data_IF_744106444017
#
_entry.id   IF_744106444017
#
_cell.length_a   1.000
_cell.length_b   1.000
_cell.length_c   1.000
_cell.angle_alpha   90.00
_cell.angle_beta   90.00
_cell.angle_gamma   90.00
#
_symmetry.space_group_name_H-M   'P 1'
#
loop_
_entity.id
_entity.type
_entity.pdbx_description
1 polymer ?
#
# COMPACT_ATOMS: atom_id res chain seq x y z
N UNK A 1 -17.82 -33.55 33.39
CA UNK A 1 -16.75 -33.24 32.81
C UNK A 1 -15.69 -33.09 34.37
N UNK A 2 -14.49 -33.32 34.52
CA UNK A 2 -14.11 -33.02 36.12
C UNK A 2 -13.65 -31.69 35.96
N UNK A 3 -13.81 -30.65 36.72
CA UNK A 3 -13.59 -29.77 36.78
C UNK A 3 -11.88 -29.43 37.66
N UNK A 4 -11.09 -28.40 37.22
CA UNK A 4 -10.07 -28.17 37.73
C UNK A 4 -9.67 -27.17 39.09
N UNK A 5 -9.28 -27.37 40.25
CA UNK A 5 -10.04 -26.38 41.48
C UNK A 5 -8.77 -25.24 41.26
N UNK A 6 -8.50 -23.85 41.01
CA UNK A 6 -7.75 -23.45 40.51
C UNK A 6 -7.60 -22.67 42.29
N UNK A 7 -8.20 -21.92 42.70
CA UNK A 7 -8.69 -21.43 44.09
C UNK A 7 -10.29 -21.13 44.47
N UNK A 8 -10.65 -20.34 45.93
CA UNK A 8 -11.66 -20.52 46.47
C UNK A 8 -12.80 -19.85 45.62
N UNK A 9 -12.58 -18.90 44.20
CA UNK A 9 -13.07 -18.17 43.60
C UNK A 9 -13.17 -18.59 41.91
N UNK A 10 -12.27 -19.10 41.79
CA UNK A 10 -11.92 -19.62 40.60
C UNK A 10 -12.09 -21.43 40.25
N UNK A 11 -12.34 -21.98 39.39
CA UNK A 11 -12.62 -23.32 38.84
C UNK A 11 -12.42 -23.22 37.24
N UNK A 12 -12.13 -24.27 37.01
CA UNK A 12 -11.76 -24.44 35.68
C UNK A 12 -12.16 -25.63 34.87
N UNK A 13 -12.82 -25.62 33.74
CA UNK A 13 -13.70 -26.48 33.17
C UNK A 13 -13.68 -26.17 31.62
N UNK A 14 -13.26 -27.56 30.80
CA UNK A 14 -13.32 -27.63 29.12
C UNK A 14 -15.16 -27.66 28.56
N UNK A 15 -15.20 -26.78 28.32
CA UNK A 15 -16.55 -26.79 27.16
C UNK A 15 -16.64 -27.95 26.83
N UNK A 16 -18.43 -28.90 26.44
CA UNK A 16 -18.10 -30.07 25.88
C UNK A 16 -18.91 -29.72 24.31
N UNK A 17 -18.78 -30.65 23.89
CA UNK A 17 -19.13 -30.79 22.20
C UNK A 17 -20.78 -30.18 22.07
N UNK A 18 -20.71 -29.39 21.26
CA UNK A 18 -22.37 -28.72 21.12
C UNK A 18 -22.88 -28.88 19.42
N UNK A 19 -23.89 -29.48 19.22
CA UNK A 19 -24.39 -29.89 17.87
C UNK A 19 -25.04 -28.29 17.20
N UNK A 20 -24.79 -27.06 17.52
CA UNK A 20 -25.03 -26.03 17.38
C UNK A 20 -25.03 -24.70 17.79
N UNK A 21 -25.21 -23.88 17.33
CA UNK A 21 -25.09 -22.41 18.27
C UNK A 21 -26.38 -22.51 19.07
N UNK A 22 -25.76 -22.56 20.25
CA UNK A 22 -26.53 -21.91 21.57
C UNK A 22 -26.47 -21.75 22.83
N UNK A 23 -27.09 -20.89 23.84
CA UNK A 23 -27.18 -20.64 24.68
C UNK A 23 -27.23 -21.92 26.53
N UNK A 24 -26.15 -22.07 27.09
CA UNK A 24 -26.23 -23.17 28.04
C UNK A 24 -25.97 -22.61 29.43
N UNK A 25 -27.01 -22.97 30.71
CA UNK A 25 -26.47 -22.36 31.79
C UNK A 25 -24.84 -23.01 32.26
N UNK A 26 -24.11 -22.57 33.19
CA UNK A 26 -23.17 -22.83 33.56
C UNK A 26 -23.30 -23.56 35.06
N UNK A 27 -23.02 -24.40 35.33
CA UNK A 27 -23.37 -24.70 37.25
C UNK A 27 -22.52 -25.20 37.75
N UNK A 28 -21.85 -25.07 38.83
CA UNK A 28 -20.88 -25.97 39.43
C UNK A 28 -21.46 -26.34 40.93
N UNK A 29 -20.77 -27.80 40.85
CA UNK A 29 -21.05 -28.68 42.12
C UNK A 29 -19.58 -28.82 42.80
N UNK A 30 -19.46 -28.80 43.62
CA UNK A 30 -18.35 -29.43 44.77
C UNK A 30 -18.45 -31.15 45.23
N UNK A 31 -19.49 -31.24 45.03
CA UNK A 31 -20.00 -33.08 45.89
C UNK A 31 -20.36 -34.18 44.75
N UNK A 32 -20.79 -33.09 43.61
CA UNK A 32 -21.03 -34.04 42.35
C UNK A 32 -22.76 -34.21 42.57
N UNK A 33 -24.01 -33.57 43.43
CA UNK A 33 -24.92 -34.26 43.17
C UNK A 33 -25.95 -33.00 43.69
N UNK A 34 -25.38 -31.88 44.03
CA UNK A 34 -25.73 -30.17 44.07
C UNK A 34 -25.42 -29.46 42.94
N UNK A 35 -25.98 -28.21 42.61
CA UNK A 35 -25.58 -27.77 41.32
C UNK A 35 -25.69 -26.48 41.66
N UNK A 36 -25.33 -25.53 41.42
CA UNK A 36 -25.47 -24.39 41.54
C UNK A 36 -26.95 -23.42 40.49
N UNK A 37 -27.66 -22.64 40.64
CA UNK A 37 -28.44 -22.21 39.59
C UNK A 37 -28.48 -21.03 39.40
N UNK A 38 -27.34 -20.06 39.59
CA UNK A 38 -27.58 -18.84 39.02
C UNK A 38 -27.84 -18.12 37.78
N UNK A 39 -27.85 -19.25 36.76
CA UNK A 39 -28.30 -19.08 35.17
C UNK A 39 -27.49 -18.03 34.30
N UNK A 40 -25.71 -18.45 34.86
CA UNK A 40 -24.97 -17.70 34.37
C UNK A 40 -24.81 -18.45 32.72
N UNK A 41 -24.66 -18.01 31.66
CA UNK A 41 -25.30 -18.49 30.48
C UNK A 41 -23.58 -18.94 30.04
N UNK A 42 -23.20 -19.71 28.95
CA UNK A 42 -22.14 -19.33 28.66
C UNK A 42 -22.61 -19.87 26.70
N UNK A 43 -21.96 -19.10 26.05
CA UNK A 43 -22.88 -19.09 24.38
C UNK A 43 -22.03 -20.04 23.20
N UNK A 44 -22.26 -20.77 22.79
CA UNK A 44 -21.41 -21.92 21.44
C UNK A 44 -21.96 -20.63 20.65
N UNK A 45 -20.72 -20.20 19.78
CA UNK A 45 -21.30 -19.69 18.35
C UNK A 45 -20.37 -21.04 17.25
N UNK A 46 -20.65 -20.28 16.40
CA UNK A 46 -20.07 -21.01 14.84
C UNK A 46 -18.28 -20.68 15.27
N UNK A 47 -17.70 -21.79 15.02
CA UNK A 47 -16.53 -22.02 15.05
C UNK A 47 -15.82 -20.89 13.82
N UNK A 48 -15.16 -19.81 13.89
CA UNK A 48 -14.25 -19.28 12.78
C UNK A 48 -13.65 -19.94 11.74
N UNK A 49 -13.83 -19.67 10.50
CA UNK A 49 -12.87 -19.93 9.85
C UNK A 49 -11.95 -18.70 8.77
N UNK A 50 -11.04 -19.02 8.41
CA UNK A 50 -10.19 -17.51 7.45
C UNK A 50 -10.40 -18.42 5.90
N UNK A 51 -10.85 -18.16 4.91
CA UNK A 51 -11.01 -18.73 3.62
C UNK A 51 -9.43 -17.55 2.87
N UNK A 52 -9.78 -15.81 3.27
CA UNK A 52 -8.42 -15.66 2.55
C UNK A 52 -8.37 -14.44 3.02
N UNK A 53 -6.99 -13.69 2.78
CA UNK A 53 -6.70 -12.12 3.22
C UNK A 53 -6.66 -11.33 1.81
N UNK A 54 -7.02 -10.05 2.14
CA UNK A 54 -6.08 -9.08 1.86
C UNK A 54 -5.83 -7.34 2.36
N UNK A 55 -5.12 -7.10 1.75
CA UNK A 55 -3.77 -7.88 0.64
C UNK A 55 -2.89 -8.65 1.14
N UNK A 56 -2.67 -9.56 -0.26
CA UNK A 56 -1.91 -11.03 -0.45
C UNK A 56 -0.34 -10.47 0.45
N UNK A 57 0.05 -9.72 0.34
CA UNK A 57 1.41 -9.07 0.68
C UNK A 57 1.65 -6.95 1.13
N UNK A 58 1.99 -6.90 2.20
CA UNK A 58 2.03 -5.52 2.92
C UNK A 58 3.86 -5.05 3.52
N UNK A 59 3.58 -4.10 3.78
CA UNK A 59 5.15 -3.68 4.24
C UNK A 59 5.56 -4.63 5.54
N UNK A 60 6.89 -5.17 5.76
CA UNK A 60 7.37 -5.85 7.12
C UNK A 60 7.05 -5.12 8.42
N UNK A 61 7.67 -3.49 8.29
CA UNK A 61 6.83 -2.84 9.36
C UNK A 61 6.09 -2.28 10.26
N UNK A 62 5.23 -2.78 9.10
CA UNK A 62 3.56 -3.34 10.05
C UNK A 62 2.48 -1.85 9.68
N UNK A 63 1.55 -1.31 10.56
CA UNK A 63 0.30 -0.25 10.05
C UNK A 63 -0.50 -0.87 8.66
N UNK A 64 -0.44 -1.64 8.55
CA UNK A 64 -1.08 -1.55 6.35
C UNK A 64 -2.35 -2.44 7.51
N UNK A 65 -3.69 -1.98 6.75
CA UNK A 65 -4.88 -2.65 6.86
C UNK A 65 -4.79 -3.87 6.52
N UNK A 66 -4.95 -4.58 6.96
CA UNK A 66 -5.42 -6.55 6.80
C UNK A 66 -6.66 -6.95 6.82
N UNK A 67 -7.68 -6.96 5.36
CA UNK A 67 -8.71 -7.22 5.65
C UNK A 67 -8.65 -8.77 5.22
N UNK A 68 -9.39 -9.48 6.37
CA UNK A 68 -9.52 -10.87 6.72
C UNK A 68 -11.26 -11.06 6.18
N UNK A 69 -11.20 -12.29 5.15
CA UNK A 69 -12.56 -12.61 5.02
C UNK A 69 -12.21 -14.33 5.22
N UNK A 70 -13.48 -14.42 6.00
CA UNK A 70 -13.87 -16.00 6.17
C UNK A 70 -15.54 -16.39 6.84
N UNK A 71 -15.82 -17.21 7.78
CA UNK A 71 -16.95 -16.87 8.26
C UNK A 71 -16.50 -17.00 9.70
N UNK A 72 -17.65 -17.19 10.89
CA UNK A 72 -18.43 -17.35 12.12
C UNK A 72 -17.49 -15.82 13.00
N UNK A 73 -17.50 -14.76 12.17
CA UNK A 73 -17.47 -13.55 13.07
C UNK A 73 -18.65 -13.03 13.25
N UNK A 74 -18.89 -12.43 15.08
CA UNK A 74 -19.90 -12.22 14.90
C UNK A 74 -19.73 -10.59 15.90
N UNK A 75 -20.67 -9.99 15.56
CA UNK A 75 -20.74 -8.28 16.40
C UNK A 75 -20.51 -8.61 18.17
N UNK A 76 -21.01 -9.97 18.27
CA UNK A 76 -21.03 -10.11 19.93
C UNK A 76 -19.71 -10.27 20.13
N UNK A 77 -18.94 -11.09 19.48
CA UNK A 77 -17.30 -11.39 20.10
C UNK A 77 -16.80 -10.01 19.87
N UNK A 78 -16.63 -9.34 18.62
CA UNK A 78 -16.16 -7.57 18.63
C UNK A 78 -16.94 -6.83 19.65
N UNK A 79 -17.76 -6.86 20.37
CA UNK A 79 -18.17 -5.83 21.56
C UNK A 79 -17.73 -6.60 23.02
N UNK A 80 -17.51 -7.87 22.74
CA UNK A 80 -16.64 -8.14 23.92
C UNK A 80 -15.12 -8.33 23.84
N UNK A 81 -14.66 -6.96 23.15
CA UNK A 81 -13.31 -7.50 22.47
C UNK A 81 -12.33 -8.58 22.48
N UNK A 82 -13.69 -9.88 21.83
CA UNK A 82 -12.54 -11.36 21.89
C UNK A 82 -12.37 -11.30 20.21
N UNK A 83 -13.30 -10.34 19.35
CA UNK A 83 -12.57 -10.59 18.08
C UNK A 83 -11.18 -10.25 17.93
N UNK A 84 -10.30 -11.30 17.47
CA UNK A 84 -9.08 -10.82 16.79
C UNK A 84 -7.91 -11.38 16.11
N UNK A 85 -6.97 -10.98 15.46
CA UNK A 85 -6.13 -11.38 14.92
C UNK A 85 -5.04 -11.97 15.18
N UNK A 86 -3.81 -13.33 15.27
CA UNK A 86 -2.76 -13.52 15.91
C UNK A 86 -1.83 -13.46 14.61
N UNK A 87 -0.92 -12.77 13.96
CA UNK A 87 0.09 -12.17 12.94
C UNK A 87 1.10 -12.93 13.12
N UNK A 88 2.11 -14.26 12.99
CA UNK A 88 2.98 -14.37 13.82
C UNK A 88 3.16 -14.65 15.32
N UNK A 89 2.32 -14.90 15.90
CA UNK A 89 2.48 -14.94 17.46
C UNK A 89 1.56 -13.32 17.84
N UNK A 90 1.81 -12.25 17.49
CA UNK A 90 1.18 -11.33 17.74
C UNK A 90 0.19 -11.22 17.64
N UNK A 91 -0.65 -10.86 18.87
CA UNK A 91 -2.52 -10.42 18.78
C UNK A 91 -2.76 -8.82 18.88
N UNK A 92 -3.87 -8.72 18.04
CA UNK A 92 -4.15 -7.72 17.76
C UNK A 92 -5.82 -7.32 17.79
N UNK A 93 -6.27 -6.64 18.00
CA UNK A 93 -8.05 -6.44 18.18
C UNK A 93 -8.57 -6.28 16.66
N UNK A 94 -9.29 -6.96 15.90
CA UNK A 94 -9.82 -6.91 14.61
C UNK A 94 -11.10 -6.38 14.88
N UNK A 95 -11.50 -5.43 13.67
CA UNK A 95 -13.04 -4.40 13.50
C UNK A 95 -13.76 -5.55 12.15
N UNK A 96 -15.19 -5.49 12.42
CA UNK A 96 -15.95 -6.43 11.82
C UNK A 96 -16.38 -5.28 10.80
N UNK A 97 -16.41 -5.77 9.36
CA UNK A 97 -16.97 -5.14 8.78
C UNK A 97 -18.36 -5.62 8.31
N UNK A 98 -18.90 -4.78 7.81
CA UNK A 98 -20.74 -4.87 7.43
C UNK A 98 -20.56 -6.01 6.30
N UNK A 99 -21.85 -7.21 7.58
CA UNK A 99 -22.12 -8.27 6.76
C UNK A 99 -21.33 -9.55 7.19
N UNK A 100 -20.64 -9.61 8.51
CA UNK A 100 -20.22 -10.61 9.23
C UNK A 100 -19.23 -11.49 8.14
N UNK A 101 -19.19 -11.07 7.25
CA UNK A 101 -18.01 -12.11 6.21
C UNK A 101 -16.37 -11.40 6.19
N UNK A 102 -16.48 -10.43 7.21
CA UNK A 102 -15.04 -9.91 7.00
C UNK A 102 -14.69 -9.01 8.06
N UNK A 103 -13.11 -9.14 8.00
CA UNK A 103 -12.89 -8.24 9.78
C UNK A 103 -11.60 -7.47 8.66
N UNK A 104 -11.36 -6.42 9.69
CA UNK A 104 -10.28 -5.39 9.94
C UNK A 104 -8.96 -5.72 10.95
N UNK A 105 -7.58 -6.20 10.78
CA UNK A 105 -6.73 -6.31 11.55
C UNK A 105 -5.91 -5.21 11.45
N UNK A 106 -5.22 -4.75 11.56
CA UNK A 106 -3.39 -3.62 11.64
C UNK A 106 -2.37 -5.11 11.27
N UNK A 107 -1.70 -4.84 10.26
CA UNK A 107 -0.40 -6.06 10.30
C UNK A 107 0.11 -5.54 11.81
N UNK A 108 1.73 -6.25 11.93
CA UNK A 108 2.31 -5.95 12.66
C UNK A 108 3.52 -5.96 12.23
N UNK A 109 4.67 -5.45 12.85
CA UNK A 109 6.25 -5.57 12.76
C UNK A 109 6.63 -6.97 12.37
N UNK A 110 7.10 -7.54 11.59
CA UNK A 110 7.66 -8.83 10.94
C UNK A 110 8.89 -8.90 10.15
N UNK A 111 9.28 -10.31 10.17
CA UNK A 111 10.48 -10.14 9.46
C UNK A 111 10.17 -10.26 8.03
N UNK A 112 10.79 -10.25 7.02
CA UNK A 112 10.19 -10.84 5.32
C UNK A 112 10.01 -11.65 5.33
N UNK A 113 9.14 -12.29 4.75
CA UNK A 113 8.74 -13.71 4.48
C UNK A 113 6.79 -13.97 4.66
N UNK A 114 6.39 -15.41 4.96
CA UNK A 114 5.17 -15.19 4.92
C UNK A 114 4.95 -15.37 6.37
N UNK A 115 3.76 -15.02 7.09
CA UNK A 115 3.25 -15.24 7.97
C UNK A 115 1.78 -15.73 8.49
N UNK A 116 1.50 -16.31 8.92
CA UNK A 116 0.03 -16.72 9.72
C UNK A 116 0.00 -16.24 9.92
N UNK A 117 -1.63 -15.97 9.53
CA UNK A 117 -2.91 -15.03 9.81
C UNK A 117 -4.34 -16.30 10.79
N UNK A 118 -4.56 -16.02 11.45
CA UNK A 118 -5.20 -16.60 12.42
C UNK A 118 -6.26 -15.89 13.01
N UNK A 119 -7.46 -16.16 13.50
CA UNK A 119 -8.56 -15.52 13.88
C UNK A 119 -9.05 -16.31 15.17
N UNK A 120 -9.14 -15.44 16.58
CA UNK A 120 -10.26 -15.85 17.19
C UNK A 120 -11.35 -14.73 17.88
N UNK A 121 -12.58 -15.47 18.05
CA UNK A 121 -14.18 -14.85 18.19
C UNK A 121 -14.72 -15.49 19.33
N UNK A 122 -13.30 -15.83 20.37
CA UNK A 122 -13.45 -15.58 21.61
C UNK A 122 -12.19 -15.22 22.64
N UNK A 123 -11.29 -14.99 21.89
CA UNK A 123 -10.20 -14.51 22.25
C UNK A 123 -8.98 -15.40 23.01
N UNK A 124 -9.07 -16.80 22.97
CA UNK A 124 -8.51 -17.69 23.83
C UNK A 124 -8.08 -18.69 22.47
N UNK A 125 -9.41 -19.40 21.66
CA UNK A 125 -8.58 -20.49 20.62
C UNK A 125 -8.81 -19.57 19.27
N UNK A 126 -7.31 -19.31 18.58
CA UNK A 126 -7.60 -19.07 17.22
C UNK A 126 -7.24 -20.53 15.78
N UNK A 127 -7.76 -19.91 14.88
CA UNK A 127 -8.06 -21.08 13.40
C UNK A 127 -6.66 -21.38 13.53
N UNK A 128 -6.85 -22.06 12.79
CA UNK A 128 -5.63 -22.93 11.86
C UNK A 128 -5.37 -23.29 10.60
N UNK A 129 -6.12 -22.44 9.44
CA UNK A 129 -6.89 -22.56 7.72
C UNK A 129 -5.61 -22.23 7.07
N UNK A 130 -4.36 -22.22 7.94
CA UNK A 130 -3.26 -21.98 6.68
C UNK A 130 -3.19 -20.55 6.18
N UNK A 131 -3.95 -19.76 6.30
CA UNK A 131 -4.23 -18.20 5.57
C UNK A 131 -2.92 -17.90 5.94
N UNK A 132 -2.10 -16.99 4.91
CA UNK A 132 -0.75 -16.41 4.90
C UNK A 132 -0.76 -15.07 4.19
N UNK A 133 0.11 -14.35 4.98
CA UNK A 133 -0.07 -13.18 4.55
C UNK A 133 1.97 -12.44 4.11
N UNK A 134 2.39 -12.08 2.96
CA UNK A 134 3.51 -11.93 2.96
C UNK A 134 3.99 -10.39 3.46
N UNK A 135 5.15 -10.64 4.18
CA UNK A 135 5.55 -9.61 4.64
C UNK A 135 6.64 -8.99 3.93
N UNK A 136 6.90 -8.18 3.41
CA UNK A 136 8.03 -7.82 2.83
C UNK A 136 8.46 -6.62 3.02
N UNK A 137 10.01 -6.28 2.79
CA UNK A 137 10.83 -4.85 2.68
C UNK A 137 10.72 -4.23 1.52
N UNK A 138 10.24 -3.50 1.55
CA UNK A 138 10.22 -2.26 0.58
C UNK A 138 11.35 -1.16 0.56
N UNK A 139 12.29 -0.79 -0.33
CA UNK A 139 13.62 -0.07 -0.52
C UNK A 139 13.36 0.26 -2.33
N UNK A 140 13.50 1.73 -2.32
CA UNK A 140 13.77 2.55 -3.34
C UNK A 140 14.88 2.57 -3.56
N UNK A 141 15.74 2.00 -4.71
CA UNK A 141 16.99 2.51 -5.58
C UNK A 141 17.09 3.28 -6.16
N UNK A 142 16.37 3.67 -7.04
CA UNK A 142 16.42 4.67 -8.16
C UNK A 142 14.83 5.61 -8.65
N UNK A 143 15.30 6.80 -9.28
CA UNK A 143 14.58 7.44 -9.42
C UNK A 143 14.82 8.74 -10.85
N UNK A 144 13.78 8.48 -11.72
CA UNK A 144 14.19 8.78 -13.48
C UNK A 144 12.85 9.55 -13.99
N UNK A 145 12.65 10.20 -14.61
CA UNK A 145 13.60 11.51 -14.73
C UNK A 145 14.16 11.87 -13.24
N UNK A 146 15.05 12.16 -12.91
CA UNK A 146 15.08 12.99 -11.78
C UNK A 146 15.05 14.52 -11.27
N UNK A 147 14.75 14.91 -12.67
CA UNK A 147 14.26 16.24 -12.78
C UNK A 147 12.81 16.80 -13.81
N UNK A 148 12.00 18.21 -13.36
CA UNK A 148 10.89 18.20 -14.41
C UNK A 148 10.37 19.40 -14.03
N UNK A 149 9.74 20.21 -15.05
CA UNK A 149 9.25 21.74 -14.65
C UNK A 149 8.55 22.01 -13.11
N UNK A 150 8.45 22.66 -12.77
CA UNK A 150 8.09 23.28 -11.24
C UNK A 150 6.38 23.48 -11.72
N UNK A 151 5.66 23.54 -12.33
CA UNK A 151 4.23 23.37 -12.58
C UNK A 151 3.85 21.86 -12.64
N UNK A 152 4.75 21.04 -12.76
CA UNK A 152 4.44 19.48 -12.63
C UNK A 152 4.53 18.83 -13.59
N UNK A 153 3.68 17.35 -13.64
CA UNK A 153 3.22 16.84 -14.83
C UNK A 153 4.14 15.73 -14.98
N UNK A 154 5.49 15.53 -14.26
CA UNK A 154 6.50 15.42 -14.90
C UNK A 154 5.91 13.25 -14.59
N UNK A 155 5.82 12.38 -15.60
CA UNK A 155 5.62 10.99 -14.77
C UNK A 155 7.33 10.92 -14.33
N UNK A 156 7.54 10.29 -12.64
CA UNK A 156 8.34 9.98 -12.42
C UNK A 156 8.67 8.42 -12.33
N UNK A 157 9.65 7.74 -12.49
CA UNK A 157 9.80 6.32 -12.28
C UNK A 157 10.40 5.93 -11.25
N UNK A 158 9.99 5.36 -10.20
CA UNK A 158 10.93 4.87 -8.99
C UNK A 158 11.01 3.05 -9.18
N UNK A 159 12.10 2.98 -8.93
CA UNK A 159 12.65 1.37 -9.19
C UNK A 159 13.46 1.10 -7.73
N UNK A 160 12.77 -0.56 -7.84
CA UNK A 160 13.32 -0.50 -6.35
C UNK A 160 13.53 -2.17 -5.82
N UNK A 161 12.55 -2.71 -5.04
CA UNK A 161 12.34 -3.91 -4.42
C UNK A 161 11.41 -4.16 -3.53
N UNK A 162 10.44 -5.18 -3.18
CA UNK A 162 9.25 -5.25 -2.45
C UNK A 162 8.70 -3.85 -2.74
N UNK A 163 8.58 -3.30 -3.75
CA UNK A 163 7.24 -2.32 -4.15
C UNK A 163 5.83 -3.15 -3.94
N UNK A 164 4.61 -2.10 -3.45
CA UNK A 164 3.96 -2.77 -2.56
C UNK A 164 2.58 -1.86 -3.17
N UNK A 165 1.59 -2.13 -3.80
CA UNK A 165 0.80 -1.53 -4.59
C UNK A 165 -0.12 -0.89 -3.83
N UNK A 166 -0.91 -1.82 -2.60
CA UNK A 166 -2.17 -0.94 -1.79
C UNK A 166 -1.18 0.16 -0.82
N UNK A 167 -1.92 1.02 -0.74
CA UNK A 167 -1.91 2.00 -0.40
C UNK A 167 -0.64 3.09 -0.83
N UNK A 168 0.27 2.73 -2.01
CA UNK A 168 1.21 3.37 -2.57
C UNK A 168 0.71 5.13 -2.49
N UNK A 169 1.56 5.85 -2.24
CA UNK A 169 1.64 7.33 -2.44
C UNK A 169 3.19 7.83 -2.76
N UNK A 170 3.33 8.88 -3.60
CA UNK A 170 4.51 9.61 -3.39
C UNK A 170 4.61 10.97 -2.69
N UNK A 171 5.44 12.00 -2.25
CA UNK A 171 5.47 12.73 -1.32
C UNK A 171 6.48 13.67 -1.94
N UNK A 172 6.33 14.65 -2.92
CA UNK A 172 7.59 15.69 -3.55
C UNK A 172 7.41 16.74 -2.24
N UNK A 173 8.65 16.68 -1.67
CA UNK A 173 8.55 17.97 -0.48
C UNK A 173 7.93 17.78 0.32
N UNK A 174 7.16 18.77 0.66
CA UNK A 174 6.48 19.27 1.54
C UNK A 174 4.74 19.40 1.09
N UNK A 175 4.73 18.70 -0.31
CA UNK A 175 3.31 18.42 -1.37
C UNK A 175 2.18 17.15 -0.62
N UNK A 176 1.26 17.65 -0.49
CA UNK A 176 0.29 16.64 -0.02
C UNK A 176 0.72 15.17 -1.01
N UNK A 177 1.00 14.10 -0.51
CA UNK A 177 1.26 13.36 -0.71
C UNK A 177 0.02 12.39 -2.44
N UNK A 178 0.57 12.57 -4.05
CA UNK A 178 -0.33 11.84 -5.11
C UNK A 178 -0.38 10.19 -5.25
N UNK A 179 -1.38 9.93 -5.77
CA UNK A 179 -1.32 8.19 -5.75
C UNK A 179 0.32 8.03 -6.79
N UNK A 180 0.65 6.89 -6.24
CA UNK A 180 1.54 5.57 -6.80
C UNK A 180 1.03 4.80 -7.88
N UNK A 181 0.79 4.48 -8.72
CA UNK A 181 1.10 3.00 -9.53
C UNK A 181 2.51 2.27 -9.60
N UNK A 182 1.43 1.18 -8.54
CA UNK A 182 3.11 0.10 -8.55
C UNK A 182 2.78 -1.11 -9.86
N UNK A 183 3.41 -0.80 -10.79
CA UNK A 183 3.41 -2.07 -11.85
C UNK A 183 3.86 -3.03 -11.75
N UNK A 184 4.48 -2.94 -10.58
CA UNK A 184 5.48 -4.43 -10.54
C UNK A 184 6.27 -4.07 -9.09
N UNK A 185 7.00 -5.44 -8.13
CA UNK A 185 7.38 -5.55 -7.02
C UNK A 185 8.74 -4.77 -7.16
N UNK A 186 9.27 -4.25 -8.29
CA UNK A 186 10.16 -3.61 -8.79
C UNK A 186 9.76 -1.77 -9.11
N UNK A 187 8.91 -1.54 -9.77
CA UNK A 187 8.54 -0.51 -10.36
C UNK A 187 7.39 0.80 -10.04
N UNK A 188 7.12 1.90 -9.51
CA UNK A 188 6.40 2.23 -9.79
C UNK A 188 6.47 3.54 -9.96
N UNK A 189 5.27 4.20 -10.67
CA UNK A 189 5.14 5.94 -11.07
C UNK A 189 4.20 6.78 -10.84
N UNK A 190 4.86 7.77 -10.16
CA UNK A 190 4.12 8.91 -10.05
C UNK A 190 3.90 10.09 -10.72
N UNK A 191 3.28 10.87 -11.17
CA UNK A 191 3.03 12.21 -11.44
C UNK A 191 3.82 13.22 -10.75
N UNK A 192 4.09 13.82 -11.08
CA UNK A 192 4.99 15.35 -9.79
C UNK A 192 3.99 16.07 -9.70
N UNK A 193 3.30 16.44 -8.96
CA UNK A 193 2.42 17.65 -8.70
C UNK A 193 3.53 19.19 -8.66
N UNK A 194 2.72 20.63 -8.90
CA UNK A 194 2.99 21.63 -9.18
C UNK A 194 3.30 22.17 -7.50
N UNK A 195 5.04 22.57 -7.63
CA UNK A 195 5.72 22.85 -6.26
C UNK A 195 5.83 24.54 -5.75
N UNK A 196 5.00 25.36 -6.73
CA UNK A 196 4.93 26.54 -7.22
C UNK A 196 6.25 27.44 -6.76
N UNK A 197 7.36 26.69 -7.07
CA UNK A 197 8.82 27.58 -7.01
C UNK A 197 9.92 26.37 -7.72
N UNK A 198 10.88 26.92 -8.29
CA UNK A 198 12.00 25.77 -8.44
C UNK A 198 13.13 25.29 -7.54
N UNK A 199 13.72 24.65 -7.70
CA UNK A 199 14.30 23.73 -6.91
C UNK A 199 14.44 22.42 -5.99
N UNK A 200 15.38 21.32 -5.51
CA UNK A 200 15.29 20.46 -5.20
C UNK A 200 13.85 20.05 -3.96
N UNK A 201 13.74 18.60 -4.76
CA UNK A 201 12.41 18.43 -3.22
C UNK A 201 12.98 17.28 -2.56
N UNK A 202 12.59 16.52 -1.70
CA UNK A 202 12.44 15.06 -1.28
C UNK A 202 11.48 14.71 -2.04
N UNK A 203 11.94 13.46 -2.89
CA UNK A 203 10.90 12.32 -3.29
C UNK A 203 10.70 10.91 -2.48
N UNK A 204 9.62 10.84 -2.09
CA UNK A 204 9.53 9.76 -1.14
C UNK A 204 8.22 8.90 -1.73
N UNK A 205 8.47 7.52 -1.71
CA UNK A 205 7.76 6.84 -2.46
C UNK A 205 6.59 6.11 -0.61
N UNK A 206 5.89 6.31 -0.25
CA UNK A 206 4.84 5.62 0.92
C UNK A 206 3.79 4.71 0.55
N UNK A 207 4.18 3.79 1.78
CA UNK A 207 3.27 2.80 1.81
C UNK A 207 2.60 3.16 2.87
N UNK A 208 1.07 2.87 3.17
CA UNK A 208 -0.10 3.08 4.36
C UNK A 208 0.40 4.61 4.91
N UNK A 209 1.41 5.32 4.30
CA UNK A 209 1.82 6.66 4.74
C UNK A 209 3.32 6.35 5.44
N UNK A 210 3.80 5.56 5.37
CA UNK A 210 5.30 5.35 6.19
C UNK A 210 6.14 5.13 4.69
N UNK A 211 7.71 6.11 4.67
CA UNK A 211 8.04 5.81 3.74
C UNK A 211 9.14 4.75 3.16
N UNK A 212 8.90 4.31 2.60
CA UNK A 212 9.94 3.51 2.37
C UNK A 212 10.90 3.46 1.27
N UNK A 213 11.18 4.75 1.34
CA UNK A 213 12.46 5.35 0.65
C UNK A 213 11.81 6.48 -0.30
N UNK A 214 13.27 7.03 -1.08
CA UNK A 214 13.19 7.82 -2.69
C UNK A 214 14.53 8.35 -2.92
N UNK A 215 14.26 9.43 -3.30
CA UNK A 215 15.25 10.60 -3.76
C UNK A 215 15.26 11.44 -3.82
N UNK A 216 16.04 12.63 -4.95
CA UNK A 216 15.43 13.71 -4.78
C UNK A 216 14.91 13.98 -6.15
N UNK A 217 14.03 14.84 -6.54
CA UNK A 217 13.45 15.90 -7.89
C UNK A 217 13.51 17.08 -8.02
N UNK A 218 14.49 17.37 -9.11
CA UNK A 218 14.73 18.81 -9.07
C UNK A 218 13.17 19.63 -10.25
N UNK A 219 12.88 20.71 -9.47
CA UNK A 219 11.93 21.61 -10.15
C UNK A 219 12.50 22.48 -10.42
N UNK A 220 12.76 22.59 -11.82
CA UNK A 220 13.01 23.25 -13.23
C UNK A 220 12.44 24.17 -13.50
N UNK A 221 12.86 25.12 -13.97
CA UNK A 221 12.12 26.60 -14.83
C UNK A 221 11.42 25.93 -15.53
N UNK A 222 10.11 26.15 -16.20
CA UNK A 222 9.72 26.16 -17.60
C UNK A 222 10.51 26.09 -18.76
N UNK A 223 10.84 25.30 -19.95
CA UNK A 223 10.97 25.66 -21.13
C UNK A 223 10.27 26.63 -21.91
N UNK A 224 11.07 27.55 -22.19
CA UNK A 224 9.53 28.42 -23.22
C UNK A 224 10.38 28.83 -24.90
N UNK A 225 9.43 28.18 -25.50
CA UNK A 225 9.86 28.66 -26.78
C UNK A 225 9.31 30.08 -27.33
N UNK A 226 10.63 31.24 -27.76
CA UNK A 226 10.02 32.43 -28.69
C UNK A 226 10.05 32.61 -29.68
N UNK A 227 10.91 31.78 -30.57
CA UNK A 227 11.04 31.93 -32.06
C UNK A 227 11.65 30.77 -33.01
N UNK A 228 11.39 30.19 -33.70
CA UNK A 228 12.01 29.06 -34.54
C UNK A 228 12.69 30.10 -36.29
N UNK A 229 13.69 29.34 -36.30
CA UNK A 229 14.63 30.26 -37.82
C UNK A 229 15.04 28.64 -38.38
N UNK A 230 14.50 28.60 -40.12
CA UNK A 230 13.55 29.60 -40.38
C UNK A 230 12.22 29.29 -40.10
N UNK A 231 10.96 30.45 -40.74
CA UNK A 231 10.02 29.90 -40.39
C UNK A 231 9.40 29.02 -41.18
N UNK A 232 9.66 28.72 -42.43
CA UNK A 232 9.08 28.05 -43.73
C UNK A 232 10.54 26.89 -44.07
N UNK A 233 9.92 26.02 -44.43
CA UNK A 233 10.74 24.99 -45.36
C UNK A 233 9.90 24.34 -46.23
N UNK A 234 11.00 23.32 -46.79
CA UNK A 234 9.63 22.53 -48.17
C UNK A 234 9.20 21.30 -47.01
N UNK A 235 8.17 20.65 -48.11
CA UNK A 235 7.03 19.22 -47.35
C UNK A 235 7.81 18.27 -47.50
N UNK A 236 9.39 18.76 -48.15
CA UNK A 236 9.93 17.19 -48.24
C UNK A 236 10.90 17.14 -46.98
N UNK A 237 10.82 18.21 -45.87
CA UNK A 237 11.81 17.91 -44.81
C UNK A 237 13.36 18.52 -44.94
N UNK A 238 14.68 18.48 -44.45
CA UNK A 238 15.74 18.63 -44.34
C UNK A 238 15.96 19.44 -44.04
N UNK A 239 15.14 20.55 -43.94
CA UNK A 239 15.24 22.18 -43.25
C UNK A 239 16.29 22.06 -42.07
N UNK A 240 17.32 22.76 -41.49
CA UNK A 240 17.64 22.48 -40.33
C UNK A 240 17.31 23.63 -39.75
N UNK A 241 16.73 23.28 -38.46
CA UNK A 241 15.86 24.47 -37.80
C UNK A 241 16.64 24.61 -36.41
N UNK A 242 17.09 25.63 -36.37
CA UNK A 242 17.06 26.85 -34.90
C UNK A 242 15.58 27.22 -34.16
N UNK A 243 16.00 26.61 -32.78
CA UNK A 243 14.58 27.07 -31.61
C UNK A 243 15.45 27.41 -30.88
N UNK A 244 14.39 29.10 -30.81
CA UNK A 244 14.99 30.00 -29.78
C UNK A 244 14.31 30.09 -28.64
N UNK A 245 14.44 30.59 -27.30
CA UNK A 245 13.97 30.19 -26.37
C UNK A 245 14.91 30.47 -24.96
N UNK A 246 14.36 29.95 -23.91
CA UNK A 246 14.92 29.96 -22.96
C UNK A 246 14.78 28.93 -22.02
N UNK A 247 15.85 28.38 -20.80
CA UNK A 247 15.68 27.06 -19.85
C UNK A 247 15.96 25.81 -20.40
N UNK A 248 16.52 26.22 -21.83
CA UNK A 248 16.49 24.26 -22.38
C UNK A 248 18.24 23.89 -21.33
N UNK A 249 18.21 22.37 -21.60
CA UNK A 249 18.88 21.90 -20.92
C UNK A 249 19.56 20.76 -21.96
N UNK A 250 20.91 20.59 -21.36
CA UNK A 250 21.18 19.37 -22.17
C UNK A 250 21.07 18.10 -21.80
N UNK A 251 20.19 17.27 -22.39
CA UNK A 251 19.52 15.84 -22.16
C UNK A 251 19.80 14.80 -23.02
N UNK A 252 19.54 13.63 -22.80
CA UNK A 252 19.71 12.68 -23.88
C UNK A 252 18.41 12.23 -24.96
N UNK A 253 17.31 12.89 -24.07
CA UNK A 253 15.77 13.31 -24.33
C UNK A 253 15.87 14.27 -25.27
N UNK A 254 16.57 15.13 -24.99
CA UNK A 254 16.17 16.54 -25.87
C UNK A 254 15.57 16.50 -27.31
N UNK A 255 14.33 16.82 -27.53
CA UNK A 255 13.72 16.64 -28.88
C UNK A 255 12.76 17.91 -28.95
N UNK A 256 12.15 18.26 -30.06
CA UNK A 256 11.59 19.24 -30.64
C UNK A 256 10.31 18.22 -31.70
N UNK A 257 8.81 18.73 -31.21
CA UNK A 257 7.82 18.00 -31.58
C UNK A 257 7.01 18.57 -32.45
N UNK A 258 6.87 18.34 -34.07
CA UNK A 258 6.19 19.38 -34.98
C UNK A 258 4.55 18.68 -34.79
N UNK A 259 3.29 19.79 -34.45
CA UNK A 259 2.29 19.74 -34.17
C UNK A 259 1.93 19.31 -32.93
N UNK A 260 0.49 18.94 -32.54
CA UNK A 260 0.01 18.39 -31.33
C UNK A 260 -0.82 17.23 -31.05
N UNK A 261 -0.17 16.78 -29.81
CA UNK A 261 -0.80 15.33 -29.70
C UNK A 261 0.05 14.45 -30.22
N UNK A 262 -0.57 13.43 -31.22
CA UNK A 262 0.42 12.43 -32.16
C UNK A 262 1.31 13.07 -33.15
N UNK A 263 2.06 14.27 -33.10
CA UNK A 263 2.61 14.82 -33.67
C UNK A 263 4.05 14.13 -33.65
N UNK A 264 5.05 14.39 -34.59
CA UNK A 264 6.27 13.94 -34.70
C UNK A 264 7.58 14.34 -34.18
N UNK A 265 8.27 14.00 -33.27
CA UNK A 265 9.45 13.94 -32.42
C UNK A 265 10.66 13.93 -33.24
N UNK A 266 11.26 14.84 -32.95
CA UNK A 266 12.52 14.53 -33.55
C UNK A 266 13.71 15.17 -32.43
N UNK A 267 14.73 14.14 -32.50
CA UNK A 267 16.10 14.74 -31.93
C UNK A 267 16.78 16.16 -32.34
N UNK A 268 17.08 17.16 -30.75
CA UNK A 268 17.94 18.08 -31.07
C UNK A 268 18.85 18.19 -30.09
N UNK A 269 20.09 18.92 -30.49
CA UNK A 269 21.23 19.31 -30.71
C UNK A 269 21.04 20.31 -29.32
N UNK A 270 21.60 20.22 -28.25
CA UNK A 270 21.66 21.16 -27.32
C UNK A 270 22.89 22.40 -27.67
N UNK A 271 22.45 23.37 -27.83
CA UNK A 271 23.42 24.69 -28.15
C UNK A 271 23.77 25.16 -26.77
N UNK A 272 22.51 25.89 -26.57
CA UNK A 272 22.90 26.91 -24.70
C UNK A 272 21.60 26.52 -24.48
N UNK A 273 21.35 27.37 -23.45
CA UNK A 273 20.08 27.56 -22.40
C UNK A 273 19.29 28.31 -23.21
N UNK A 274 19.30 29.00 -24.38
CA UNK A 274 18.51 29.56 -25.10
C UNK A 274 18.02 29.35 -26.66
N UNK A 275 19.21 28.01 -27.12
CA UNK A 275 19.36 27.52 -28.37
C UNK A 275 19.48 26.13 -28.48
N UNK A 276 18.54 25.62 -29.42
CA UNK A 276 18.55 24.52 -29.71
C UNK A 276 19.04 24.15 -30.88
N UNK A 277 19.49 23.28 -32.07
CA UNK A 277 19.34 22.82 -33.00
C UNK A 277 18.80 21.16 -33.46
N UNK A 278 18.32 21.64 -34.63
CA UNK A 278 17.11 20.66 -35.22
C UNK A 278 17.67 19.79 -36.30
N UNK A 279 18.50 18.95 -36.88
CA UNK A 279 18.46 18.32 -37.85
C UNK A 279 17.92 17.15 -38.58
N UNK A 280 17.05 17.41 -39.18
CA UNK A 280 16.27 16.74 -39.59
C UNK A 280 16.93 15.93 -40.75
N UNK A 281 17.30 14.64 -40.44
CA UNK A 281 18.09 13.59 -40.94
C UNK A 281 16.80 13.04 -41.67
N UNK A 282 17.21 12.74 -42.52
CA UNK A 282 16.17 12.46 -43.91
C UNK A 282 15.52 10.68 -43.41
N UNK A 283 14.43 10.64 -43.28
CA UNK A 283 13.68 9.48 -42.73
C UNK A 283 13.47 8.64 -44.02
#
# INVERSE_FOLDING_TARGET
MAARYIDSSEVECATPVQSGVSARSVEVSVNGQQYTSFGVAYTYVASAAVSWVWPVRGPAEGGAPLTVHGSGFTASSEALGYLQCRLNGTVVRAQLLAGEESMVCGSTVAAAGYVSVEVSTNGLDFTSDGAQYESVWSVVSGVAPRSGPWNGGTVVTLTGTGLVASGARCRFGASSPVAASVDSASEARCVSPPSGATGWAALELLSFDESVGGGSFLYDERVWVSAVVPLLGPVEGGTRLTVLGSHFKETTTLACRFGRGSGVSVAARYIDSSEVELSLIHI
#
